data_IF_676966382720
#
_entry.id   IF_676966382720
#
_cell.length_a   1.000
_cell.length_b   1.000
_cell.length_c   1.000
_cell.angle_alpha   90.00
_cell.angle_beta   90.00
_cell.angle_gamma   90.00
#
_symmetry.space_group_name_H-M   'P 1'
#
loop_
_entity.id
_entity.type
_entity.pdbx_description
1 polymer ?
#
# COMPACT_ATOMS: atom_id res chain seq x y z
N UNK A 1 -11.45 -36.14 -18.25
CA UNK A 1 -10.46 -36.78 -18.67
C UNK A 1 -9.02 -36.12 -18.44
N UNK A 2 -9.05 -34.37 -18.70
CA UNK A 2 -7.67 -33.50 -17.92
C UNK A 2 -7.47 -33.55 -16.38
N UNK A 3 -8.47 -34.11 -15.76
CA UNK A 3 -8.40 -34.66 -14.03
C UNK A 3 -8.09 -35.48 -14.31
N UNK A 4 -8.62 -36.11 -14.57
CA UNK A 4 -7.95 -38.13 -14.11
C UNK A 4 -6.10 -38.06 -14.19
N UNK A 5 -5.91 -37.11 -15.75
CA UNK A 5 -4.53 -37.31 -16.23
C UNK A 5 -3.84 -37.07 -15.39
N UNK A 6 -4.09 -35.38 -14.81
CA UNK A 6 -3.11 -34.14 -14.09
C UNK A 6 -2.70 -35.09 -12.85
N UNK A 7 -3.89 -35.98 -12.22
CA UNK A 7 -3.54 -37.11 -10.85
C UNK A 7 -2.58 -38.14 -11.62
N UNK A 8 -2.76 -38.80 -12.62
CA UNK A 8 -2.03 -39.68 -12.68
C UNK A 8 -1.06 -39.12 -12.56
N UNK A 9 -0.45 -37.64 -13.26
CA UNK A 9 1.00 -36.93 -13.44
C UNK A 9 1.60 -37.10 -12.17
N UNK A 10 0.90 -36.56 -11.21
CA UNK A 10 0.73 -36.23 -9.82
C UNK A 10 1.78 -37.12 -8.52
N UNK A 11 1.29 -38.62 -9.50
CA UNK A 11 1.67 -39.75 -8.26
C UNK A 11 2.92 -40.38 -9.28
N UNK A 12 3.66 -39.63 -10.61
CA UNK A 12 4.69 -40.13 -11.06
C UNK A 12 5.67 -40.09 -10.38
N UNK A 13 6.58 -40.95 -10.72
CA UNK A 13 8.23 -40.49 -9.93
C UNK A 13 8.60 -39.68 -10.44
N UNK A 14 9.21 -38.72 -9.53
CA UNK A 14 9.67 -36.96 -9.38
C UNK A 14 11.09 -37.51 -11.39
N UNK A 15 11.59 -38.40 -10.96
CA UNK A 15 12.81 -37.99 -11.88
C UNK A 15 12.37 -38.71 -13.87
N UNK A 16 11.10 -39.42 -13.35
CA UNK A 16 10.47 -39.89 -14.73
C UNK A 16 9.86 -38.60 -15.16
N UNK A 17 9.16 -37.74 -14.38
CA UNK A 17 8.39 -36.81 -14.74
C UNK A 17 9.21 -35.75 -15.13
N UNK A 18 10.24 -35.39 -14.32
CA UNK A 18 11.51 -34.14 -15.04
C UNK A 18 12.03 -34.33 -16.14
N UNK A 19 12.31 -35.80 -16.62
CA UNK A 19 13.01 -35.90 -17.98
C UNK A 19 11.53 -35.80 -18.96
N UNK A 20 10.35 -36.62 -18.88
CA UNK A 20 9.13 -36.18 -19.46
C UNK A 20 9.22 -34.89 -19.77
N UNK A 21 8.81 -34.05 -18.55
CA UNK A 21 8.40 -32.51 -18.78
C UNK A 21 9.64 -31.60 -19.51
N UNK A 22 11.39 -31.93 -19.63
CA UNK A 22 12.26 -31.47 -19.97
C UNK A 22 11.92 -31.56 -21.76
N UNK A 23 11.89 -32.99 -22.05
CA UNK A 23 11.31 -33.08 -23.20
C UNK A 23 10.34 -32.29 -24.23
N UNK A 24 9.15 -32.27 -23.81
CA UNK A 24 7.73 -32.30 -24.11
C UNK A 24 7.04 -30.92 -24.03
N UNK A 25 8.23 -29.91 -22.80
CA UNK A 25 7.65 -28.27 -22.50
C UNK A 25 7.81 -27.68 -23.63
N UNK A 26 8.00 -27.70 -24.45
CA UNK A 26 8.11 -26.86 -25.87
C UNK A 26 7.03 -26.89 -26.45
N UNK A 27 6.82 -28.33 -26.93
CA UNK A 27 5.62 -28.58 -27.38
C UNK A 27 3.89 -28.06 -26.75
N UNK A 28 4.29 -28.78 -25.46
CA UNK A 28 3.04 -28.62 -24.73
C UNK A 28 2.74 -27.26 -24.53
N UNK A 29 3.96 -26.26 -24.20
CA UNK A 29 3.53 -25.07 -24.43
C UNK A 29 3.10 -24.05 -25.67
N UNK A 30 3.06 -24.44 -26.80
CA UNK A 30 2.54 -24.49 -27.99
C UNK A 30 0.96 -24.66 -28.22
N UNK A 31 0.75 -26.10 -27.44
CA UNK A 31 -0.59 -26.48 -27.43
C UNK A 31 -1.29 -25.77 -26.41
N UNK A 32 -0.65 -25.38 -24.91
CA UNK A 32 -1.43 -24.52 -24.74
C UNK A 32 -1.89 -23.32 -24.91
N UNK A 33 -1.18 -22.63 -25.75
CA UNK A 33 -1.70 -21.23 -26.70
C UNK A 33 -3.18 -21.50 -27.07
N UNK A 34 -3.11 -22.80 -27.96
CA UNK A 34 -4.22 -23.03 -28.62
C UNK A 34 -5.80 -23.84 -27.49
N UNK A 35 -5.53 -24.09 -26.71
CA UNK A 35 -6.25 -24.58 -25.58
C UNK A 35 -5.71 -24.56 -24.09
N UNK A 36 -6.14 -23.22 -23.63
CA UNK A 36 -5.78 -22.93 -22.10
C UNK A 36 -6.06 -23.78 -21.13
N UNK A 37 -7.07 -24.66 -21.45
CA UNK A 37 -7.76 -25.50 -20.72
C UNK A 37 -6.43 -26.71 -19.71
N UNK A 38 -5.20 -26.79 -20.64
CA UNK A 38 -4.12 -27.45 -20.38
C UNK A 38 -3.44 -27.12 -19.23
N UNK A 39 -3.70 -25.60 -19.19
CA UNK A 39 -2.90 -25.04 -18.23
C UNK A 39 -3.39 -25.62 -16.43
N UNK A 40 -4.44 -25.85 -16.32
CA UNK A 40 -4.50 -26.83 -15.28
C UNK A 40 -3.89 -28.12 -14.59
N UNK A 41 -3.90 -28.17 -15.70
CA UNK A 41 -2.53 -29.81 -15.27
C UNK A 41 -0.83 -28.72 -14.01
N UNK A 42 -0.83 -28.36 -15.02
CA UNK A 42 0.38 -26.99 -13.99
C UNK A 42 -0.24 -26.89 -13.03
N UNK A 43 -1.15 -26.41 -12.72
CA UNK A 43 -1.73 -25.78 -11.42
C UNK A 43 -1.67 -26.82 -10.53
N UNK A 44 -2.11 -28.54 -10.99
CA UNK A 44 -2.50 -29.30 -10.00
C UNK A 44 -0.87 -29.83 -9.75
N UNK A 45 -0.28 -30.12 -10.81
CA UNK A 45 1.34 -30.57 -10.37
C UNK A 45 2.08 -29.68 -9.61
N UNK A 46 1.93 -28.25 -9.16
CA UNK A 46 2.49 -27.54 -8.87
C UNK A 46 1.74 -27.75 -7.31
N UNK A 47 0.70 -28.34 -6.89
CA UNK A 47 0.21 -28.32 -5.68
C UNK A 47 0.27 -29.58 -5.06
N UNK A 48 0.71 -30.76 -5.52
CA UNK A 48 1.01 -32.57 -5.72
C UNK A 48 2.26 -32.15 -5.02
N UNK A 49 2.22 -32.71 -3.94
CA UNK A 49 3.25 -32.97 -2.76
C UNK A 49 4.44 -33.90 -2.98
N UNK A 50 4.77 -34.65 -4.11
CA UNK A 50 5.30 -35.74 -4.47
C UNK A 50 6.00 -34.68 -5.45
N UNK A 51 5.60 -34.03 -6.43
CA UNK A 51 6.02 -33.66 -7.60
C UNK A 51 6.36 -32.48 -7.56
N UNK A 52 5.35 -31.16 -7.09
CA UNK A 52 5.80 -30.16 -7.23
C UNK A 52 7.28 -29.42 -7.62
N UNK A 53 7.80 -29.88 -6.55
CA UNK A 53 9.28 -29.36 -6.36
C UNK A 53 9.95 -29.40 -8.08
N UNK A 54 10.50 -30.96 -8.21
CA UNK A 54 10.90 -31.34 -9.68
C UNK A 54 10.51 -30.38 -10.69
N UNK A 55 8.57 -30.59 -10.78
CA UNK A 55 8.13 -29.92 -11.99
C UNK A 55 8.23 -28.15 -11.85
N UNK A 56 8.40 -27.69 -10.48
CA UNK A 56 8.64 -26.10 -10.46
C UNK A 56 9.74 -26.04 -11.22
N UNK A 57 11.09 -26.55 -10.87
CA UNK A 57 12.03 -26.36 -11.34
C UNK A 57 12.58 -26.34 -12.61
N UNK A 58 11.89 -27.89 -13.76
CA UNK A 58 11.31 -27.74 -15.23
C UNK A 58 10.64 -26.58 -15.42
N UNK A 59 9.82 -26.04 -14.81
CA UNK A 59 9.14 -25.35 -15.48
C UNK A 59 10.05 -23.76 -15.02
N UNK A 60 10.12 -23.35 -14.19
CA UNK A 60 10.88 -22.27 -14.24
C UNK A 60 12.15 -21.95 -15.05
N UNK A 61 13.10 -22.90 -15.03
CA UNK A 61 14.41 -22.98 -16.44
C UNK A 61 13.78 -22.93 -17.77
N UNK A 62 12.66 -23.63 -17.79
CA UNK A 62 12.45 -23.71 -19.24
C UNK A 62 11.68 -21.83 -20.06
N UNK A 63 11.08 -21.38 -18.64
CA UNK A 63 10.50 -20.21 -18.94
C UNK A 63 11.32 -18.93 -18.97
N UNK A 64 12.40 -19.18 -18.14
CA UNK A 64 13.55 -17.92 -18.02
C UNK A 64 14.35 -18.03 -19.49
N UNK A 65 14.61 -19.75 -19.36
CA UNK A 65 15.84 -19.81 -20.59
C UNK A 65 15.29 -19.27 -22.23
N UNK A 66 14.03 -19.54 -22.37
CA UNK A 66 13.69 -19.54 -23.46
C UNK A 66 12.25 -19.01 -23.45
N UNK A 67 11.78 -18.12 -23.29
CA UNK A 67 10.45 -17.58 -23.00
C UNK A 67 10.32 -16.13 -23.11
N UNK A 68 11.38 -15.98 -21.97
CA UNK A 68 11.11 -14.41 -21.26
C UNK A 68 11.13 -12.73 -22.88
N UNK A 69 11.57 -13.37 -23.79
CA UNK A 69 11.47 -12.63 -25.14
C UNK A 69 9.95 -12.27 -25.67
N UNK A 70 9.16 -13.44 -25.61
CA UNK A 70 7.88 -13.47 -25.96
C UNK A 70 6.97 -12.05 -24.89
N UNK A 71 7.53 -11.44 -23.71
CA UNK A 71 6.94 -10.04 -23.02
C UNK A 71 7.13 -9.18 -23.58
N UNK A 72 8.30 -9.11 -24.94
CA UNK A 72 8.25 -8.00 -25.98
C UNK A 72 7.04 -7.48 -26.28
N UNK A 73 6.32 -8.81 -26.68
CA UNK A 73 4.33 -8.20 -27.27
C UNK A 73 3.77 -8.48 -26.11
N UNK A 74 3.00 -7.63 -25.17
CA UNK A 74 2.50 -8.29 -24.36
C UNK A 74 0.99 -8.56 -24.34
N UNK A 75 0.31 -8.30 -25.47
CA UNK A 75 -0.95 -8.37 -26.32
C UNK A 75 -0.99 -10.13 -26.90
N UNK A 76 -0.16 -10.24 -26.97
CA UNK A 76 0.47 -11.71 -27.36
C UNK A 76 -0.57 -12.95 -26.69
N UNK A 77 -0.99 -14.05 -27.34
CA UNK A 77 -1.51 -15.24 -26.41
C UNK A 77 -0.64 -15.46 -25.53
N UNK A 78 1.18 -15.93 -26.31
CA UNK A 78 1.87 -16.48 -25.22
C UNK A 78 2.87 -15.45 -24.53
N UNK A 79 2.67 -14.41 -24.53
CA UNK A 79 3.27 -13.64 -23.18
C UNK A 79 2.08 -13.41 -22.42
N UNK A 80 0.97 -13.58 -22.57
CA UNK A 80 -0.38 -13.77 -21.78
C UNK A 80 -0.14 -15.01 -20.31
N UNK A 81 0.17 -16.42 -21.61
CA UNK A 81 0.72 -17.57 -20.94
C UNK A 81 1.86 -17.32 -20.19
N UNK A 82 2.53 -16.39 -20.67
CA UNK A 82 4.40 -17.11 -19.44
C UNK A 82 3.64 -16.12 -18.68
N UNK A 83 2.79 -14.68 -18.36
CA UNK A 83 2.58 -14.46 -17.50
C UNK A 83 1.69 -15.24 -16.09
N UNK A 84 0.76 -15.82 -16.85
CA UNK A 84 0.07 -16.89 -16.43
C UNK A 84 0.72 -18.27 -15.53
N UNK A 85 1.74 -18.74 -16.17
CA UNK A 85 2.24 -19.71 -15.54
C UNK A 85 3.38 -18.87 -14.23
N UNK A 86 3.78 -18.29 -14.39
CA UNK A 86 4.78 -17.58 -13.76
C UNK A 86 3.60 -17.19 -12.61
N UNK A 87 2.54 -16.44 -12.90
CA UNK A 87 1.39 -16.60 -11.66
C UNK A 87 1.19 -17.88 -10.93
N UNK A 88 1.44 -18.39 -11.25
CA UNK A 88 1.02 -19.87 -11.20
C UNK A 88 2.11 -20.60 -9.99
N UNK A 89 3.38 -19.88 -10.49
CA UNK A 89 4.32 -20.61 -9.61
C UNK A 89 4.71 -19.48 -8.59
N UNK A 90 4.63 -18.15 -9.00
CA UNK A 90 4.88 -17.45 -7.42
C UNK A 90 3.85 -17.63 -6.47
N UNK A 91 2.39 -18.32 -7.07
CA UNK A 91 1.31 -18.62 -5.92
C UNK A 91 2.28 -19.73 -5.21
N UNK A 92 2.66 -20.51 -5.95
CA UNK A 92 3.10 -21.92 -5.13
C UNK A 92 3.68 -21.39 -4.03
N UNK A 93 4.36 -20.49 -3.92
CA UNK A 93 6.15 -20.25 -3.00
C UNK A 93 5.63 -19.87 -1.64
N UNK A 94 4.18 -19.18 -1.55
CA UNK A 94 3.35 -19.20 -0.30
C UNK A 94 3.39 -20.99 0.50
N UNK A 95 3.38 -21.27 -0.44
CA UNK A 95 3.24 -23.02 0.78
C UNK A 95 4.31 -23.42 1.01
N UNK A 96 5.40 -23.51 0.45
CA UNK A 96 6.98 -24.25 0.52
C UNK A 96 7.66 -23.17 0.52
N UNK A 97 7.96 -22.34 1.18
CA UNK A 97 9.41 -20.69 1.09
C UNK A 97 10.45 -21.50 0.56
N UNK A 98 10.52 -22.26 1.54
CA UNK A 98 12.26 -22.88 1.79
C UNK A 98 12.53 -23.55 0.64
N UNK A 99 11.80 -24.66 -0.06
CA UNK A 99 12.12 -24.75 -1.40
C UNK A 99 11.77 -24.24 -2.36
N UNK A 100 11.20 -23.64 -2.61
CA UNK A 100 11.00 -22.19 -3.43
C UNK A 100 12.10 -21.27 -3.85
N UNK A 101 12.66 -20.87 -2.48
CA UNK A 101 13.69 -20.16 -1.92
C UNK A 101 15.13 -20.70 -3.09
N UNK A 102 15.36 -22.18 -2.51
CA UNK A 102 16.51 -22.52 -3.50
C UNK A 102 15.93 -23.14 -4.98
N UNK A 103 14.70 -23.19 -5.50
CA UNK A 103 14.73 -23.13 -6.56
C UNK A 103 14.56 -22.09 -7.54
N UNK A 104 14.24 -21.17 -6.88
CA UNK A 104 14.24 -19.32 -7.55
C UNK A 104 15.16 -18.64 -7.13
N UNK A 105 16.13 -18.82 -6.38
CA UNK A 105 17.45 -18.13 -6.29
C UNK A 105 18.45 -17.93 -7.24
N UNK A 106 18.95 -19.19 -7.94
CA UNK A 106 19.95 -18.97 -9.54
C UNK A 106 18.59 -18.26 -10.65
N UNK A 107 17.29 -17.62 -10.16
CA UNK A 107 16.43 -17.31 -11.85
C UNK A 107 15.95 -15.95 -11.74
N UNK A 108 15.47 -15.70 -10.54
CA UNK A 108 15.18 -14.10 -10.02
C UNK A 108 16.50 -13.18 -10.24
N UNK A 109 17.63 -13.25 -10.12
CA UNK A 109 18.70 -12.22 -10.34
C UNK A 109 18.67 -12.32 -12.09
N UNK A 110 18.27 -13.20 -12.65
CA UNK A 110 18.14 -13.47 -13.97
C UNK A 110 17.10 -12.86 -14.51
N UNK A 111 15.58 -12.62 -14.05
CA UNK A 111 14.46 -12.56 -14.19
C UNK A 111 14.88 -10.79 -13.80
N UNK A 112 15.24 -10.22 -12.93
CA UNK A 112 14.98 -8.72 -12.91
C UNK A 112 15.67 -8.08 -13.88
N UNK A 113 16.89 -8.61 -14.57
CA UNK A 113 18.41 -8.36 -14.99
C UNK A 113 17.26 -7.97 -16.68
N UNK A 114 17.00 -9.17 -16.78
CA UNK A 114 16.06 -8.91 -18.32
C UNK A 114 15.20 -8.42 -18.08
N UNK A 115 14.61 -8.09 -17.40
CA UNK A 115 13.32 -6.62 -16.83
C UNK A 115 13.91 -5.59 -17.23
N UNK A 116 14.94 -4.92 -16.64
CA UNK A 116 15.38 -4.44 -16.17
C UNK A 116 15.59 -3.69 -17.37
N UNK A 117 17.01 -4.48 -18.20
CA UNK A 117 17.19 -4.46 -19.82
C UNK A 117 15.93 -3.94 -20.75
N UNK A 118 15.04 -4.55 -20.72
CA UNK A 118 13.99 -4.52 -21.85
C UNK A 118 13.04 -3.66 -21.33
N UNK A 119 12.93 -3.36 -20.20
CA UNK A 119 11.99 -1.81 -19.78
C UNK A 119 12.79 -0.63 -20.60
N UNK A 120 14.02 -0.94 -20.90
CA UNK A 120 14.70 0.27 -21.53
C UNK A 120 14.46 0.50 -23.11
N UNK A 121 15.05 -0.81 -23.41
CA UNK A 121 14.95 -1.44 -25.02
C UNK A 121 13.88 -1.36 -25.57
N UNK A 122 12.75 -1.64 -24.90
CA UNK A 122 11.38 -1.69 -25.61
C UNK A 122 10.52 -1.02 -26.10
N UNK A 123 9.83 -0.98 -26.78
CA UNK A 123 8.16 0.68 -26.82
C UNK A 123 7.41 0.27 -25.75
N UNK A 124 7.29 -0.91 -25.94
CA UNK A 124 5.70 -1.15 -24.37
C UNK A 124 6.37 -2.04 -23.55
N UNK A 125 7.08 -1.89 -22.55
CA UNK A 125 7.67 -2.81 -21.67
C UNK A 125 6.76 -3.28 -20.83
N UNK A 126 5.38 -3.49 -21.14
CA UNK A 126 4.52 -3.71 -19.73
C UNK A 126 4.65 -4.92 -19.50
N UNK A 127 4.71 -5.89 -20.35
CA UNK A 127 5.01 -8.17 -20.02
C UNK A 127 6.46 -7.78 -18.74
N UNK A 128 7.22 -7.39 -19.38
CA UNK A 128 8.42 -7.20 -18.22
C UNK A 128 7.72 -6.55 -16.80
N UNK A 129 7.25 -5.60 -16.80
CA UNK A 129 6.56 -4.61 -16.03
C UNK A 129 5.99 -5.55 -14.91
N UNK A 130 4.88 -6.37 -15.49
CA UNK A 130 4.04 -7.27 -14.96
C UNK A 130 4.66 -8.32 -14.17
N UNK A 131 5.57 -8.84 -15.14
CA UNK A 131 6.37 -10.02 -14.48
C UNK A 131 7.02 -9.63 -13.17
N UNK A 132 8.07 -8.22 -12.86
CA UNK A 132 8.20 -7.80 -12.18
C UNK A 132 7.49 -7.49 -11.01
N UNK A 133 5.86 -7.38 -11.05
CA UNK A 133 4.81 -7.33 -10.16
C UNK A 133 4.23 -8.41 -9.69
N UNK A 134 4.09 -9.53 -10.31
CA UNK A 134 3.56 -11.11 -9.74
C UNK A 134 4.85 -11.09 -9.19
N UNK A 135 6.15 -11.30 -9.48
CA UNK A 135 7.55 -11.57 -8.30
C UNK A 135 7.38 -10.64 -7.22
N UNK A 136 7.49 -9.38 -7.37
CA UNK A 136 7.40 -8.25 -5.75
C UNK A 136 6.73 -8.78 -5.42
N UNK A 137 5.52 -9.12 -5.65
CA UNK A 137 4.21 -9.50 -4.37
C UNK A 137 4.35 -10.84 -3.91
N UNK A 138 5.02 -11.56 -5.27
CA UNK A 138 5.41 -13.22 -4.23
C UNK A 138 6.41 -13.23 -2.92
N UNK A 139 7.60 -12.59 -3.34
CA UNK A 139 8.49 -12.71 -2.74
C UNK A 139 8.48 -11.55 -1.38
N UNK A 140 7.54 -10.36 -1.52
CA UNK A 140 7.24 -9.41 -0.68
C UNK A 140 6.52 -9.91 1.06
N UNK A 141 5.43 -11.43 0.69
CA UNK A 141 4.66 -12.06 1.33
C UNK A 141 5.79 -13.04 1.86
N UNK A 142 6.70 -13.27 1.89
CA UNK A 142 7.81 -14.29 2.42
C UNK A 142 9.09 -14.23 3.20
N UNK A 143 9.57 -14.74 4.05
CA UNK A 143 10.68 -14.70 4.57
C UNK A 143 11.67 -15.09 3.93
N UNK A 144 12.17 -15.20 2.97
CA UNK A 144 13.60 -15.24 2.33
C UNK A 144 14.80 -14.92 2.52
N UNK A 145 16.03 -15.49 2.92
CA UNK A 145 17.19 -15.06 3.68
C UNK A 145 17.77 -14.88 2.33
N UNK A 146 18.53 -15.76 1.70
CA UNK A 146 19.51 -15.84 0.20
C UNK A 146 18.71 -15.15 -0.76
N UNK A 147 17.98 -15.34 -1.10
CA UNK A 147 16.86 -14.65 -2.48
C UNK A 147 17.18 -13.30 -2.04
N UNK A 148 16.61 -12.82 -1.39
CA UNK A 148 16.70 -11.00 -0.69
C UNK A 148 18.15 -10.11 -0.48
N UNK A 149 19.08 -11.51 -0.04
CA UNK A 149 19.87 -10.53 -0.12
C UNK A 149 20.92 -10.71 -1.50
N UNK A 150 20.94 -12.07 -2.30
CA UNK A 150 21.51 -11.62 -3.64
C UNK A 150 20.51 -11.07 -4.64
N UNK A 151 19.69 -10.02 -3.98
CA UNK A 151 19.07 -9.39 -4.79
C UNK A 151 19.29 -7.98 -4.21
N UNK A 152 20.28 -7.42 -3.37
CA UNK A 152 20.55 -6.43 -2.76
C UNK A 152 21.42 -5.37 -3.70
N UNK A 153 22.20 -5.57 -4.70
CA UNK A 153 22.49 -5.20 -5.42
C UNK A 153 22.08 -4.51 -6.72
N UNK A 154 20.69 -5.42 -6.66
CA UNK A 154 20.06 -5.37 -7.97
C UNK A 154 18.86 -4.00 -7.43
N UNK A 155 18.66 -3.92 -6.32
CA UNK A 155 17.79 -2.78 -5.86
C UNK A 155 18.18 -1.06 -6.24
N UNK A 156 18.78 -0.49 -6.58
CA UNK A 156 19.21 0.80 -6.86
C UNK A 156 19.14 0.63 -8.30
N UNK A 157 19.52 -0.25 -9.23
CA UNK A 157 19.47 0.08 -10.41
C UNK A 157 17.99 -0.10 -10.64
N UNK A 158 17.49 -1.00 -9.78
CA UNK A 158 16.11 -1.12 -10.35
C UNK A 158 15.30 0.06 -9.97
N UNK A 159 15.39 0.57 -8.77
CA UNK A 159 14.19 2.00 -8.20
C UNK A 159 14.69 2.88 -9.11
N UNK A 160 16.01 3.14 -9.81
CA UNK A 160 16.80 4.49 -10.72
C UNK A 160 15.84 3.76 -12.31
N UNK A 161 15.60 3.12 -12.67
CA UNK A 161 15.22 2.66 -13.53
C UNK A 161 13.65 2.55 -13.57
N UNK A 162 12.89 2.52 -12.63
CA UNK A 162 11.27 2.54 -12.23
C UNK A 162 11.06 3.78 -11.95
N UNK A 163 11.95 4.96 -11.22
CA UNK A 163 11.56 6.06 -11.05
C UNK A 163 12.00 6.94 -12.29
N UNK A 164 13.17 6.78 -13.15
CA UNK A 164 12.86 7.28 -14.66
C UNK A 164 12.04 7.02 -15.66
N UNK A 165 11.54 5.91 -15.52
CA UNK A 165 10.24 5.62 -16.20
C UNK A 165 9.03 6.37 -15.90
N UNK A 166 9.23 6.68 -14.36
CA UNK A 166 7.81 7.39 -14.16
C UNK A 166 7.50 8.93 -14.37
N UNK A 167 8.98 9.72 -14.34
CA UNK A 167 9.47 10.68 -15.15
C UNK A 167 9.17 10.91 -16.24
N UNK A 168 9.20 9.78 -17.19
CA UNK A 168 8.58 10.11 -18.64
C UNK A 168 7.37 9.73 -18.89
N UNK A 169 6.87 10.50 -20.27
CA UNK A 169 5.33 10.26 -20.61
C UNK A 169 5.02 8.78 -20.21
N UNK A 170 4.37 8.67 -19.55
CA UNK A 170 4.11 6.71 -19.42
C UNK A 170 2.09 6.93 -19.68
N UNK A 171 1.29 5.98 -19.84
CA UNK A 171 0.14 5.88 -19.90
C UNK A 171 -0.44 5.64 -18.66
N UNK A 172 -1.25 6.10 -17.97
CA UNK A 172 -2.27 5.58 -16.81
C UNK A 172 -1.62 4.32 -15.99
N UNK A 173 -2.10 3.04 -16.68
CA UNK A 173 -1.60 1.94 -16.90
C UNK A 173 -0.76 1.55 -16.26
N UNK A 174 0.46 1.66 -16.86
CA UNK A 174 1.76 1.64 -16.83
C UNK A 174 2.14 2.52 -15.54
N UNK A 175 1.84 3.96 -15.58
CA UNK A 175 2.58 4.91 -14.28
C UNK A 175 1.85 3.86 -12.90
N UNK A 176 0.38 3.32 -12.94
CA UNK A 176 -0.19 2.97 -11.69
C UNK A 176 1.22 1.55 -11.22
N UNK A 177 1.46 0.98 -12.16
CA UNK A 177 1.96 -0.34 -12.14
C UNK A 177 3.57 0.30 -11.74
N UNK A 178 4.04 0.95 -12.10
CA UNK A 178 5.45 1.72 -11.89
C UNK A 178 4.85 1.97 -10.34
N UNK A 179 4.47 2.67 -9.72
CA UNK A 179 4.39 3.11 -8.60
C UNK A 179 4.02 2.14 -7.47
N UNK A 180 3.37 1.15 -7.76
CA UNK A 180 3.16 -0.23 -6.78
C UNK A 180 4.76 -1.00 -6.94
N UNK A 181 5.18 -1.00 -8.57
CA UNK A 181 6.52 -1.80 -8.32
C UNK A 181 7.69 -0.53 -7.30
N UNK A 182 7.90 0.66 -7.23
CA UNK A 182 8.12 1.05 -6.42
C UNK A 182 8.22 0.81 -4.62
N UNK A 183 6.43 0.47 -4.34
CA UNK A 183 6.92 0.56 -3.19
C UNK A 183 6.46 -1.22 -2.73
N UNK A 184 7.03 -1.93 -3.44
CA UNK A 184 6.55 -3.24 -3.49
C UNK A 184 8.19 -3.91 -3.57
N UNK A 185 9.13 -2.72 -3.44
CA UNK A 185 10.63 -3.81 -3.78
C UNK A 185 10.76 -5.04 -3.38
N UNK A 186 11.16 -6.10 -3.00
CA UNK A 186 11.62 -7.09 -2.74
C UNK A 186 13.31 -6.73 -1.94
N UNK A 187 12.71 -6.41 -0.60
CA UNK A 187 13.99 -6.53 -0.11
C UNK A 187 13.26 -6.16 1.87
N UNK A 188 14.23 -6.43 2.49
CA UNK A 188 14.19 -6.59 3.96
C UNK A 188 14.62 -4.34 4.51
N UNK A 189 13.08 -4.39 5.87
CA UNK A 189 12.98 -2.61 5.58
C UNK A 189 14.71 -2.44 6.07
N UNK A 190 15.68 -2.55 6.34
CA UNK A 190 17.14 -2.14 6.73
C UNK A 190 17.75 -2.28 5.55
N UNK A 191 17.45 -2.67 4.16
CA UNK A 191 18.04 -2.54 2.81
C UNK A 191 17.41 -1.64 2.22
N UNK A 192 16.49 -1.14 2.61
CA UNK A 192 15.61 -0.33 1.91
C UNK A 192 15.46 1.33 2.52
N UNK A 193 16.36 1.45 4.01
CA UNK A 193 16.86 2.39 4.31
C UNK A 193 17.06 3.65 3.72
N UNK A 194 18.72 3.18 2.87
CA UNK A 194 19.13 4.61 2.19
C UNK A 194 18.37 4.68 0.87
N UNK A 195 17.17 3.82 0.72
CA UNK A 195 15.75 4.66 -0.65
C UNK A 195 15.01 4.67 -0.17
N UNK A 196 14.51 5.22 1.29
CA UNK A 196 13.51 5.92 1.48
C UNK A 196 13.00 7.62 1.32
N UNK A 197 14.40 8.25 1.28
CA UNK A 197 14.08 9.84 0.86
C UNK A 197 13.27 9.59 -0.59
N UNK A 198 13.85 8.63 -1.63
CA UNK A 198 13.43 8.25 -3.18
C UNK A 198 12.07 7.80 -2.89
N UNK A 199 11.79 7.08 -2.00
CA UNK A 199 10.20 6.56 -2.33
C UNK A 199 9.06 7.06 -1.67
N UNK A 200 9.52 8.42 -1.15
CA UNK A 200 8.65 9.51 -0.29
C UNK A 200 7.60 10.00 -1.82
N UNK A 201 8.13 10.15 -2.93
CA UNK A 201 7.26 10.58 -4.12
C UNK A 201 6.46 9.53 -4.76
N UNK A 202 7.12 8.40 -4.81
CA UNK A 202 5.93 7.02 -5.26
C UNK A 202 4.77 7.07 -4.20
N UNK A 203 5.07 7.35 -2.78
CA UNK A 203 4.69 7.20 -2.25
C UNK A 203 2.83 8.27 -2.18
N UNK A 204 3.36 9.40 -1.88
CA UNK A 204 2.36 10.32 -2.18
C UNK A 204 1.85 10.16 -3.39
N UNK A 205 1.96 9.77 -4.27
CA UNK A 205 1.50 10.21 -5.87
C UNK A 205 0.52 8.84 -5.46
N UNK A 206 0.90 7.56 -4.57
CA UNK A 206 0.11 6.42 -4.59
C UNK A 206 -1.15 6.92 -3.81
N UNK A 207 -0.61 7.46 -2.47
CA UNK A 207 -2.34 8.30 -2.05
C UNK A 207 -2.97 9.02 -2.56
N UNK A 208 -2.64 9.97 -3.79
CA UNK A 208 -4.07 10.41 -4.58
C UNK A 208 -3.94 9.68 -5.90
N UNK A 209 -3.61 8.26 -5.95
CA UNK A 209 -3.97 7.22 -6.89
C UNK A 209 -5.51 6.92 -7.18
N UNK A 210 -4.87 5.50 -7.87
CA UNK A 210 -6.14 4.82 -7.72
C UNK A 210 -6.82 4.28 -6.64
N UNK A 211 -7.78 3.85 -6.46
CA UNK A 211 -8.31 2.50 -4.91
C UNK A 211 -7.27 1.70 -4.33
N UNK A 212 -6.42 1.13 -5.20
CA UNK A 212 -5.52 -0.07 -4.99
C UNK A 212 -4.09 0.74 -4.66
N UNK A 213 -3.87 1.74 -5.33
CA UNK A 213 -2.96 2.49 -5.09
C UNK A 213 -2.74 2.98 -3.47
N UNK A 214 -3.70 3.78 -3.37
CA UNK A 214 -4.33 4.34 -2.11
C UNK A 214 -4.25 3.17 -0.99
N UNK A 215 -4.93 2.16 -1.19
CA UNK A 215 -4.65 0.83 -0.16
C UNK A 215 -2.82 0.76 0.28
N UNK A 216 -2.56 0.49 -0.72
CA UNK A 216 -1.00 0.53 -0.85
C UNK A 216 -0.29 1.37 0.11
N UNK A 217 -0.39 2.20 -0.42
CA UNK A 217 0.17 3.56 0.25
C UNK A 217 0.18 3.53 1.47
N UNK A 218 -1.39 3.73 2.04
CA UNK A 218 -1.62 3.74 3.35
C UNK A 218 -1.26 2.82 4.10
N UNK A 219 -1.04 1.02 3.61
CA UNK A 219 -0.36 -0.07 4.60
C UNK A 219 0.97 0.19 4.43
N UNK A 220 1.55 0.65 3.57
CA UNK A 220 3.41 0.99 3.04
C UNK A 220 3.78 2.23 4.20
N UNK A 221 2.98 3.32 4.37
CA UNK A 221 3.33 4.51 5.29
C UNK A 221 2.84 4.17 6.41
N UNK A 222 1.93 2.90 6.88
CA UNK A 222 1.68 2.30 8.22
C UNK A 222 2.54 1.50 8.93
N UNK A 223 3.71 0.52 7.86
CA UNK A 223 4.38 -0.12 8.07
C UNK A 223 5.72 0.36 8.60
N UNK A 224 6.08 1.41 7.48
CA UNK A 224 7.17 2.46 8.17
C UNK A 224 6.92 3.21 9.19
N UNK A 225 5.89 3.85 9.73
CA UNK A 225 5.94 4.32 10.14
C UNK A 225 5.83 3.47 12.21
N UNK A 226 5.32 2.27 11.51
CA UNK A 226 5.27 1.03 13.07
C UNK A 226 6.63 0.59 12.74
N UNK A 227 7.06 0.25 12.50
CA UNK A 227 8.58 -0.02 12.08
C UNK A 227 9.73 0.52 11.86
N UNK A 228 9.54 1.52 11.68
CA UNK A 228 10.98 2.33 11.61
C UNK A 228 10.91 3.29 12.98
N UNK A 229 12.39 3.23 13.45
CA UNK A 229 12.51 4.65 14.10
C UNK A 229 12.58 6.07 13.79
N UNK A 230 11.86 6.86 14.65
CA UNK A 230 11.66 8.36 13.97
C UNK A 230 12.61 8.97 13.27
N UNK A 231 13.79 8.49 14.01
CA UNK A 231 15.26 9.27 13.71
C UNK A 231 15.93 9.36 12.11
N UNK A 232 15.00 7.75 11.67
CA UNK A 232 15.71 7.93 9.99
C UNK A 232 14.20 7.56 9.35
N UNK A 233 13.19 7.75 9.55
CA UNK A 233 11.83 7.91 9.11
C UNK A 233 11.63 9.45 8.73
N UNK A 234 12.03 10.70 9.84
CA UNK A 234 11.81 11.45 9.96
C UNK A 234 12.59 12.80 8.51
N UNK A 235 13.67 12.32 8.68
CA UNK A 235 14.73 13.07 7.58
C UNK A 235 13.63 12.90 6.35
N UNK A 236 13.68 11.29 5.88
CA UNK A 236 13.46 11.24 4.68
C UNK A 236 12.18 11.89 4.24
N UNK A 237 11.23 12.04 5.34
CA UNK A 237 9.73 12.35 4.57
C UNK A 237 9.65 14.03 5.18
N UNK A 238 10.62 14.68 5.80
CA UNK A 238 10.64 16.07 6.08
C UNK A 238 10.27 16.86 4.40
N UNK A 239 11.07 16.76 3.41
CA UNK A 239 10.38 17.36 1.68
C UNK A 239 9.18 17.52 1.67
N UNK A 240 8.27 15.87 1.90
CA UNK A 240 7.18 15.74 1.47
C UNK A 240 6.06 15.57 2.33
N UNK A 241 6.45 15.92 3.64
CA UNK A 241 5.08 15.76 4.65
C UNK A 241 4.10 16.53 4.72
N UNK A 242 4.06 17.73 3.90
CA UNK A 242 3.10 18.62 3.90
C UNK A 242 2.26 17.93 2.99
N UNK A 243 2.70 17.25 1.42
CA UNK A 243 1.83 16.58 0.58
C UNK A 243 1.50 14.91 1.30
N UNK A 244 2.20 14.46 2.56
CA UNK A 244 1.44 13.08 2.76
C UNK A 244 0.43 13.88 3.94
N UNK A 245 0.38 14.97 3.95
CA UNK A 245 -0.46 15.07 5.61
C UNK A 245 -1.98 15.34 4.37
N UNK A 246 -1.64 16.37 3.32
CA UNK A 246 -2.37 16.59 2.56
C UNK A 246 -3.56 15.69 1.99
N UNK A 247 -2.79 14.87 1.53
CA UNK A 247 -3.00 13.15 0.90
C UNK A 247 -4.00 12.42 2.16
N UNK A 248 -3.70 12.33 2.92
CA UNK A 248 -4.13 11.87 4.02
C UNK A 248 -5.56 12.56 4.36
N UNK A 249 -5.53 13.94 4.55
CA UNK A 249 -6.49 14.58 4.58
C UNK A 249 -7.91 14.56 3.29
N UNK A 250 -7.11 14.19 2.50
CA UNK A 250 -8.24 14.09 1.36
C UNK A 250 -8.85 12.98 1.82
N UNK A 251 -8.93 11.66 1.97
CA UNK A 251 -9.08 10.54 2.76
C UNK A 251 -9.84 10.49 3.59
N UNK A 252 -10.11 11.57 4.40
CA UNK A 252 -10.74 12.43 5.81
C UNK A 252 -12.41 12.11 5.19
N UNK A 253 -13.19 10.88 4.92
CA UNK A 253 -14.28 11.09 4.50
C UNK A 253 -15.14 10.38 5.33
N UNK A 254 -16.53 10.46 5.62
CA UNK A 254 -17.29 9.22 6.23
C UNK A 254 -17.74 8.32 5.63
N UNK A 255 -17.99 7.12 6.29
CA UNK A 255 -18.32 5.90 6.35
C UNK A 255 -19.53 6.10 5.16
N UNK A 256 -19.70 4.98 3.83
CA UNK A 256 -18.99 3.93 3.81
C UNK A 256 -17.56 4.13 3.02
N UNK A 257 -16.86 5.37 3.15
CA UNK A 257 -15.55 5.36 2.15
C UNK A 257 -14.72 4.24 3.62
N UNK A 258 -13.83 3.83 2.40
CA UNK A 258 -13.31 2.84 3.17
C UNK A 258 -11.93 2.95 3.93
N UNK A 259 -11.27 3.78 3.69
CA UNK A 259 -10.05 4.85 3.89
C UNK A 259 -9.96 5.97 4.90
N UNK A 260 -10.67 6.48 5.29
CA UNK A 260 -11.28 7.19 5.83
C UNK A 260 -10.77 7.18 7.43
N UNK A 261 -10.60 6.04 8.13
CA UNK A 261 -10.51 5.83 9.20
C UNK A 261 -8.97 5.54 9.39
N UNK A 262 -8.45 4.73 8.39
CA UNK A 262 -7.04 4.76 8.11
C UNK A 262 -6.19 5.76 8.17
N UNK A 263 -6.82 7.15 7.18
CA UNK A 263 -6.30 8.22 7.07
C UNK A 263 -5.81 8.34 8.45
N UNK A 264 -7.65 8.93 9.37
CA UNK A 264 -7.19 9.69 10.51
C UNK A 264 -6.41 8.75 11.74
N UNK A 265 -5.85 7.22 11.19
CA UNK A 265 -5.08 7.44 12.61
C UNK A 265 -3.47 7.31 12.07
N UNK A 266 -3.26 7.13 10.94
CA UNK A 266 -1.74 7.62 10.27
C UNK A 266 -1.72 9.19 10.25
N UNK A 267 -2.61 10.17 10.68
CA UNK A 267 -2.21 11.68 10.85
C UNK A 267 -2.05 11.65 12.53
N UNK A 268 -2.98 10.99 13.27
CA UNK A 268 -2.90 10.60 14.58
C UNK A 268 -1.15 9.79 15.38
N UNK A 269 -0.88 8.97 14.30
CA UNK A 269 0.56 8.75 14.47
C UNK A 269 1.57 9.47 13.98
N UNK A 270 1.30 9.78 12.95
CA UNK A 270 2.62 11.21 12.45
C UNK A 270 2.65 12.20 13.60
N UNK A 271 1.39 12.76 14.07
CA UNK A 271 1.60 14.05 15.20
C UNK A 271 1.90 13.34 16.33
N UNK A 272 1.48 12.18 16.94
CA UNK A 272 1.91 11.91 18.05
C UNK A 272 3.37 11.49 18.34
N UNK A 273 3.83 10.69 17.30
CA UNK A 273 5.38 10.88 17.38
C UNK A 273 6.08 11.67 16.97
N UNK A 274 5.71 12.33 15.89
CA UNK A 274 6.88 13.27 15.26
C UNK A 274 6.58 14.78 16.28
N UNK A 275 6.47 14.67 17.63
CA UNK A 275 6.43 15.95 18.17
C UNK A 275 7.89 17.02 17.99
N UNK A 276 8.61 16.23 17.34
CA UNK A 276 10.17 17.25 17.15
C UNK A 276 9.95 17.61 15.77
N UNK A 277 9.04 17.73 14.78
CA UNK A 277 9.00 18.52 14.03
C UNK A 277 7.95 19.93 14.62
N UNK A 278 7.69 19.44 15.48
CA UNK A 278 6.75 20.36 16.50
C UNK A 278 8.09 21.25 17.25
N UNK A 279 9.18 21.89 17.05
CA UNK A 279 10.27 22.56 17.79
C UNK A 279 8.86 23.89 18.70
N UNK A 280 8.48 24.26 17.88
CA UNK A 280 7.62 25.18 18.01
C UNK A 280 6.06 25.05 18.08
N UNK A 281 4.92 25.42 19.31
CA UNK A 281 3.78 25.16 18.86
C UNK A 281 3.21 25.72 18.09
N UNK A 282 2.48 24.64 17.23
CA UNK A 282 1.76 25.19 16.27
C UNK A 282 0.99 26.12 16.68
N UNK A 283 0.97 27.45 15.92
CA UNK A 283 -0.37 28.50 16.36
C UNK A 283 -1.22 28.23 15.33
N UNK A 284 -2.22 27.79 16.06
CA UNK A 284 -3.78 27.02 15.28
C UNK A 284 -4.36 28.09 15.44
N UNK A 285 -4.58 29.09 14.27
CA UNK A 285 -5.87 30.12 13.66
C UNK A 285 -6.74 29.20 13.21
N UNK A 286 -7.95 29.48 13.99
CA UNK A 286 -9.34 29.25 13.61
C UNK A 286 -9.60 30.71 12.77
N UNK A 287 -10.28 30.62 11.32
CA UNK A 287 -10.21 31.59 10.38
C UNK A 287 -11.50 30.91 9.85
N UNK A 288 -12.78 31.87 10.54
CA UNK A 288 -13.80 31.60 9.63
C UNK A 288 -14.07 32.28 8.39
N UNK A 289 -14.41 31.66 7.85
CA UNK A 289 -14.59 31.96 6.43
C UNK A 289 -15.90 31.93 5.66
N UNK A 290 -16.26 32.86 5.65
CA UNK A 290 -18.11 32.66 5.08
C UNK A 290 -18.69 31.97 4.27
N UNK A 291 -17.58 31.57 3.22
CA UNK A 291 -17.76 30.40 2.18
C UNK A 291 -17.55 29.33 2.24
N UNK A 292 -16.38 28.52 3.31
CA UNK A 292 -15.87 27.08 3.30
C UNK A 292 -16.07 27.00 4.87
N UNK A 293 -16.31 27.41 5.59
CA UNK A 293 -16.92 27.14 7.20
C UNK A 293 -15.64 27.11 7.78
N UNK A 294 -15.56 26.46 9.29
CA UNK A 294 -14.56 26.54 9.76
C UNK A 294 -13.46 25.71 9.70
N UNK A 295 -12.09 26.57 9.69
CA UNK A 295 -10.67 25.93 9.19
C UNK A 295 -9.85 25.90 9.91
N UNK A 296 -8.71 24.85 10.11
CA UNK A 296 -7.83 25.28 10.86
C UNK A 296 -6.69 25.22 10.22
N UNK A 297 -5.94 26.25 9.90
CA UNK A 297 -4.77 26.46 9.56
C UNK A 297 -3.46 26.14 10.24
N UNK A 298 -2.83 25.26 9.59
CA UNK A 298 -1.59 24.23 10.32
C UNK A 298 -0.52 25.19 9.03
N UNK A 299 0.38 26.03 9.82
CA UNK A 299 1.66 26.27 9.61
C UNK A 299 2.98 25.19 9.16
N UNK A 300 3.37 24.71 8.83
CA UNK A 300 4.12 23.96 9.04
C UNK A 300 5.65 24.47 8.55
N UNK A 301 5.13 25.48 7.42
CA UNK A 301 6.16 26.50 6.68
C UNK A 301 5.20 28.05 6.85
N UNK A 302 6.47 29.22 6.98
CA UNK A 302 5.49 29.87 6.84
C UNK A 302 5.09 30.41 5.34
N UNK A 303 5.56 29.80 4.39
CA UNK A 303 5.40 30.03 3.04
C UNK A 303 3.72 29.61 2.63
N UNK A 304 3.11 28.01 3.21
CA UNK A 304 2.88 26.87 2.45
C UNK A 304 1.73 26.65 4.13
N UNK A 305 0.44 28.14 4.21
CA UNK A 305 -0.70 27.55 5.28
C UNK A 305 -1.25 26.05 5.08
N UNK A 306 -1.39 25.56 5.66
CA UNK A 306 -2.66 24.00 5.35
C UNK A 306 -3.65 24.41 6.23
N UNK A 307 -4.98 25.01 5.47
CA UNK A 307 -6.52 24.84 5.76
C UNK A 307 -6.71 23.07 6.08
N UNK A 308 -6.89 23.31 7.01
CA UNK A 308 -7.30 21.38 7.85
C UNK A 308 -8.84 21.61 7.92
N UNK A 309 -9.73 20.90 6.68
CA UNK A 309 -11.32 21.22 6.90
C UNK A 309 -11.63 20.53 8.18
N UNK A 310 -11.87 21.51 9.55
CA UNK A 310 -12.47 20.59 11.24
C UNK A 310 -13.82 20.33 10.68
N UNK A 311 -14.52 20.56 9.98
CA UNK A 311 -16.30 20.12 9.73
C UNK A 311 -15.61 18.82 9.18
N UNK A 312 -15.04 17.70 8.18
CA UNK A 312 -14.67 16.80 8.22
C UNK A 312 -13.95 15.78 9.22
N UNK A 313 -13.25 16.51 10.33
CA UNK A 313 -12.65 15.76 10.78
C UNK A 313 -13.71 15.45 11.87
N UNK A 314 -14.61 16.16 12.23
CA UNK A 314 -15.82 16.28 13.42
C UNK A 314 -16.55 14.98 12.86
N UNK A 315 -17.45 15.56 11.35
CA UNK A 315 -17.85 14.98 11.15
C UNK A 315 -17.33 12.98 11.64
N UNK A 316 -16.76 12.56 10.61
CA UNK A 316 -15.75 11.55 11.35
C UNK A 316 -15.35 11.15 12.54
N UNK A 317 -15.31 11.78 13.38
CA UNK A 317 -14.63 11.38 15.15
C UNK A 317 -16.48 10.95 15.34
N UNK A 318 -17.07 11.97 14.94
CA UNK A 318 -19.05 11.64 15.30
C UNK A 318 -18.70 10.61 15.18
N UNK A 319 -18.75 10.08 13.74
CA UNK A 319 -19.31 8.42 13.03
C UNK A 319 -18.37 7.40 13.60
N UNK A 320 -17.21 7.71 14.27
CA UNK A 320 -16.63 6.53 14.72
C UNK A 320 -17.09 6.60 16.47
N UNK A 321 -17.92 7.45 16.67
CA UNK A 321 -18.29 7.43 18.07
C UNK A 321 -20.26 6.94 17.87
N UNK A 322 -20.91 6.98 17.03
CA UNK A 322 -22.48 6.70 17.16
C UNK A 322 -22.31 5.43 15.93
N UNK A 323 -21.57 5.26 15.48
CA UNK A 323 -21.84 3.63 14.34
C UNK A 323 -21.40 2.88 15.29
N UNK A 324 -22.58 1.80 15.99
CA UNK A 324 -22.27 0.83 16.81
C UNK A 324 -21.94 -0.34 15.96
N UNK A 325 -22.19 -0.51 14.65
CA UNK A 325 -21.62 -1.69 13.88
C UNK A 325 -20.59 -1.25 13.25
N UNK A 326 -19.65 -0.40 13.36
CA UNK A 326 -18.37 -0.71 13.17
C UNK A 326 -17.62 -1.54 14.20
N UNK A 327 -16.68 -2.68 13.30
CA UNK A 327 -15.85 -3.19 14.28
C UNK A 327 -14.64 -2.26 14.73
N UNK A 328 -15.29 -1.20 15.22
CA UNK A 328 -14.15 -0.34 15.27
C UNK A 328 -13.23 -0.44 16.73
N UNK A 329 -12.09 -0.72 17.06
CA UNK A 329 -11.45 -1.26 18.06
C UNK A 329 -12.07 -0.08 19.24
N UNK A 330 -12.15 -0.26 20.24
CA UNK A 330 -12.23 0.57 21.51
C UNK A 330 -11.44 1.74 21.14
N UNK A 331 -9.80 0.95 20.91
CA UNK A 331 -9.18 2.87 20.95
C UNK A 331 -9.31 3.55 19.86
N UNK A 332 -9.98 3.03 19.15
CA UNK A 332 -10.31 4.21 17.76
C UNK A 332 -11.65 5.14 18.63
N UNK A 333 -12.84 4.69 19.43
CA UNK A 333 -13.56 5.20 19.76
C UNK A 333 -13.10 6.18 20.79
N UNK A 334 -11.98 5.93 21.76
CA UNK A 334 -11.18 6.98 22.57
C UNK A 334 -10.61 8.08 22.14
N UNK A 335 -10.14 7.53 21.42
CA UNK A 335 -8.94 8.81 20.09
C UNK A 335 -10.64 9.84 19.55
N UNK A 336 -11.10 9.35 18.94
CA UNK A 336 -12.37 9.77 18.55
C UNK A 336 -12.97 10.93 19.48
N UNK A 337 -13.23 10.23 20.46
CA UNK A 337 -13.73 11.00 21.78
C UNK A 337 -12.76 12.56 22.82
N UNK A 338 -11.46 11.84 22.52
CA UNK A 338 -10.26 12.70 23.14
C UNK A 338 -10.39 13.72 21.37
N UNK A 339 -10.11 13.70 20.77
CA UNK A 339 -10.38 14.59 19.43
C UNK A 339 -11.34 15.54 19.69
N UNK A 340 -12.52 15.03 19.64
CA UNK A 340 -13.97 15.83 20.60
C UNK A 340 -14.14 16.89 21.16
N UNK A 341 -13.52 16.53 22.26
CA UNK A 341 -13.56 16.64 23.69
C UNK A 341 -12.13 18.17 23.47
N UNK A 342 -11.29 17.80 22.42
CA UNK A 342 -10.22 19.22 22.27
C UNK A 342 -10.61 19.88 21.20
N UNK A 343 -11.45 19.87 20.82
CA UNK A 343 -12.38 20.24 19.62
C UNK A 343 -13.30 21.54 20.20
N UNK A 344 -14.01 20.95 20.96
CA UNK A 344 -15.06 21.46 22.32
C UNK A 344 -14.50 22.58 23.13
N UNK A 345 -13.73 22.68 23.55
CA UNK A 345 -12.79 23.02 24.53
C UNK A 345 -11.97 23.97 24.00
N UNK A 346 -11.51 23.83 22.84
CA UNK A 346 -10.87 24.98 21.90
C UNK A 346 -12.33 26.04 21.42
N UNK A 347 -13.08 25.31 20.99
CA UNK A 347 -14.61 26.31 20.95
C UNK A 347 -15.09 27.26 21.27
N UNK A 348 -15.12 26.53 23.13
CA UNK A 348 -15.45 27.37 23.93
C UNK A 348 -14.57 28.34 24.72
N UNK A 349 -13.06 28.79 23.85
CA UNK A 349 -12.26 30.00 24.12
C UNK A 349 -11.81 29.77 25.78
N UNK A 350 -11.55 28.74 26.33
CA UNK A 350 -11.50 28.26 27.35
C UNK A 350 -9.57 29.25 26.96
N UNK A 351 -9.07 29.93 28.12
CA UNK A 351 -7.57 30.46 28.39
C UNK A 351 -6.56 29.14 28.59
N UNK A 352 -5.81 29.08 27.61
CA UNK A 352 -5.03 27.53 27.45
C UNK A 352 -4.57 27.10 28.60
N UNK A 353 -4.40 27.46 29.84
CA UNK A 353 -3.56 27.36 31.10
C UNK A 353 -4.68 27.12 32.32
N UNK A 354 -6.56 27.02 31.42
CA UNK A 354 -7.49 26.68 32.69
C UNK A 354 -7.87 25.09 31.93
N UNK A 355 -7.83 24.23 32.95
CA UNK A 355 -8.63 22.80 33.08
C UNK A 355 -10.21 23.03 33.31
N UNK A 356 -10.89 22.14 32.41
CA UNK A 356 -12.07 22.44 32.74
C UNK A 356 -12.77 22.09 33.96
N UNK A 357 -11.83 21.24 34.75
CA UNK A 357 -11.57 21.48 36.58
C UNK A 357 -11.79 22.09 37.07
N UNK A 358 -11.35 23.37 36.83
CA UNK A 358 -11.62 24.71 37.36
C UNK A 358 -13.00 25.55 37.36
N UNK A 359 -13.19 25.35 36.30
CA UNK A 359 -15.03 25.92 35.93
C UNK A 359 -16.02 24.95 36.83
N UNK A 360 -16.67 25.63 38.11
CA UNK A 360 -18.19 25.52 38.24
C UNK A 360 -19.01 24.86 37.50
N UNK A 361 -19.67 23.79 37.49
CA UNK A 361 -20.26 23.15 36.68
C UNK A 361 -21.50 23.99 36.11
N UNK A 362 -21.69 25.12 36.74
CA UNK A 362 -22.87 26.47 36.12
C UNK A 362 -22.31 27.21 35.28
N UNK A 363 -20.87 27.62 35.76
CA UNK A 363 -20.08 27.88 34.64
C UNK A 363 -19.49 27.44 33.24
N UNK A 364 -19.49 25.81 32.77
CA UNK A 364 -19.62 24.71 31.93
C UNK A 364 -20.99 24.83 31.25
N UNK A 365 -21.91 25.03 32.04
CA UNK A 365 -23.06 24.98 31.54
C UNK A 365 -23.65 25.77 30.92
N UNK A 366 -23.22 26.78 31.20
CA UNK A 366 -23.35 28.34 30.31
C UNK A 366 -22.51 28.57 29.84
N UNK A 367 -21.36 28.09 29.32
CA UNK A 367 -20.39 28.18 28.45
C UNK A 367 -20.94 27.06 27.29
N UNK A 368 -21.32 25.90 27.28
CA UNK A 368 -21.63 25.11 26.69
C UNK A 368 -23.45 25.19 25.95
N UNK A 369 -24.15 25.78 26.42
CA UNK A 369 -25.56 26.69 26.11
C UNK A 369 -25.14 27.31 25.03
N UNK A 370 -24.41 28.75 25.61
CA UNK A 370 -23.32 29.47 24.53
C UNK A 370 -23.16 29.13 23.12
N UNK A 371 -22.20 28.55 23.37
CA UNK A 371 -21.22 27.58 22.63
C UNK A 371 -22.47 26.86 21.47
N UNK A 372 -23.39 25.75 21.99
CA UNK A 372 -24.46 25.30 21.41
C UNK A 372 -25.18 26.24 20.44
N UNK A 373 -25.40 27.46 21.12
CA UNK A 373 -26.72 27.90 20.69
C UNK A 373 -25.90 29.02 19.32
N UNK A 374 -24.88 28.86 19.60
CA UNK A 374 -23.86 29.54 18.71
C UNK A 374 -23.42 28.45 17.07
N UNK A 375 -23.23 27.44 17.62
CA UNK A 375 -22.72 26.38 16.59
C UNK A 375 -24.42 25.84 16.23
N UNK A 376 -25.47 25.85 16.37
CA UNK A 376 -27.12 25.74 16.51
C UNK A 376 -27.60 26.36 14.85
N UNK A 377 -27.13 27.75 15.05
CA UNK A 377 -27.40 28.91 14.48
C UNK A 377 -27.01 28.46 12.67
N UNK A 378 -25.10 27.75 13.06
CA UNK A 378 -24.83 27.97 11.86
C UNK A 378 -24.67 26.50 11.41
N UNK A 379 -25.59 25.38 12.01
CA UNK A 379 -25.37 24.13 10.91
C UNK A 379 -26.85 23.74 10.94
N UNK A 380 -27.40 23.82 10.05
CA UNK A 380 -28.27 22.72 9.52
C UNK A 380 -28.23 21.26 9.55
N UNK A 381 -27.31 20.44 10.25
CA UNK A 381 -27.05 19.33 9.95
C UNK A 381 -27.16 18.76 11.29
N UNK A 382 -28.60 18.26 11.43
CA UNK A 382 -29.26 16.83 12.35
C UNK A 382 -28.57 16.22 13.51
N UNK A 383 -27.21 15.62 12.52
CA UNK A 383 -26.35 14.70 13.44
C UNK A 383 -25.29 15.31 14.19
N UNK A 384 -24.91 16.36 14.07
CA UNK A 384 -23.59 17.15 14.50
C UNK A 384 -25.13 17.89 16.40
N UNK A 385 -25.96 17.63 16.18
CA UNK A 385 -26.94 18.43 17.24
C UNK A 385 -27.23 17.17 18.59
N UNK A 386 -27.64 16.04 17.37
CA UNK A 386 -27.52 14.83 18.87
C UNK A 386 -26.02 14.83 19.10
N UNK A 387 -25.09 14.92 18.73
CA UNK A 387 -23.64 14.18 19.47
C UNK A 387 -23.63 15.37 20.05
N UNK A 388 -23.45 16.44 20.18
CA UNK A 388 -23.57 17.30 21.45
C UNK A 388 -24.41 17.22 22.25
N UNK A 389 -25.37 16.77 22.31
CA UNK A 389 -26.76 16.37 23.57
C UNK A 389 -26.04 15.16 24.60
N UNK A 390 -25.92 13.92 23.73
CA UNK A 390 -24.60 13.18 24.13
C UNK A 390 -23.84 13.14 25.17
N UNK A 391 -22.96 14.65 25.25
CA UNK A 391 -22.15 14.81 25.90
C UNK A 391 -22.00 15.40 27.18
#
# INVERSE_FOLDING_TARGET
MLHLFSQILAIMEPRDLMDMFSLCMPELFECMISNTQLVHIFSTLLQAAKVYRPFADVLVNFLVSSKLDVLKHPDSPAAKLVLHLFRFIFGAVAKAPSDFERILQPHVPVIMEVCMKNATEVERPLGYMQLLRTMFRALAGCKFELLLRDLIPMLQPCLNMLLTMLEGPTGEDMRDLLLELCLTLPARLSSLLPYLPRLMKPLVLCLKGSDDLVSLGLRTLEFWVDSLNPDFLEPSMANVMSEVILALWSHLRPTPYPWGAKALQLLGKLGGRNRRFLKEPLALECKENPEHGLRLILTFEPSTPFLVPLDRCINLAVAAVVHKNCAMDSFYRKQALKFLRVCLSSQLNLPGNVTAEEYTPKQLSTLLVSAVDSSWRRSEASDMKVSLLLF
#
